data_IF_267536938662
#
_entry.id   IF_267536938662
#
_cell.length_a   1.000
_cell.length_b   1.000
_cell.length_c   1.000
_cell.angle_alpha   90.00
_cell.angle_beta   90.00
_cell.angle_gamma   90.00
#
_symmetry.space_group_name_H-M   'P 1'
#
loop_
_entity.id
_entity.type
_entity.pdbx_description
1 polymer ?
#
# COMPACT_ATOMS: atom_id res chain seq x y z
N UNK A 1 23.09 2.36 6.09
CA UNK A 1 22.79 1.38 4.86
C UNK A 1 22.78 -0.51 5.28
N UNK A 2 21.56 -0.90 5.17
CA UNK A 2 21.22 -1.64 5.44
C UNK A 2 21.65 -2.78 4.39
N UNK A 3 22.00 -3.80 4.44
CA UNK A 3 22.55 -5.52 4.24
C UNK A 3 22.07 -5.93 3.71
N UNK A 4 21.61 -7.12 2.30
CA UNK A 4 20.92 -7.94 2.23
C UNK A 4 21.44 -9.21 3.46
N UNK A 5 20.83 -10.36 4.33
CA UNK A 5 21.10 -11.53 5.07
C UNK A 5 21.12 -12.50 4.02
N UNK A 6 20.92 -12.24 2.71
CA UNK A 6 20.93 -13.63 1.70
C UNK A 6 20.78 -13.30 0.39
N UNK A 7 20.98 -14.31 -0.51
CA UNK A 7 20.53 -13.72 -2.20
C UNK A 7 18.88 -13.35 -2.00
N UNK A 8 18.64 -12.28 -2.67
CA UNK A 8 17.28 -12.10 -3.46
C UNK A 8 16.63 -11.54 -4.58
N UNK A 9 15.61 -11.61 -5.35
CA UNK A 9 15.34 -11.07 -6.45
C UNK A 9 14.17 -10.87 -6.46
N UNK A 10 13.88 -9.32 -6.89
CA UNK A 10 12.46 -8.76 -6.74
C UNK A 10 12.19 -8.31 -8.49
N UNK A 11 10.72 -8.50 -8.70
CA UNK A 11 10.36 -7.86 -9.78
C UNK A 11 9.19 -6.97 -9.85
N UNK A 12 10.07 -5.54 -10.61
CA UNK A 12 9.12 -4.37 -10.20
C UNK A 12 8.12 -3.89 -11.45
N UNK A 13 7.24 -3.37 -11.21
CA UNK A 13 6.56 -2.59 -12.24
C UNK A 13 7.54 -1.29 -12.73
N UNK A 14 7.07 -0.55 -13.70
CA UNK A 14 7.78 0.78 -13.83
C UNK A 14 7.50 1.56 -13.06
N UNK A 15 6.48 1.36 -12.17
CA UNK A 15 6.19 2.47 -11.11
C UNK A 15 6.78 1.98 -9.44
N UNK A 16 7.90 1.10 -9.57
CA UNK A 16 8.13 0.73 -8.68
C UNK A 16 7.58 -0.46 -7.53
N UNK A 17 5.90 -0.91 -7.85
CA UNK A 17 5.52 -1.45 -6.95
C UNK A 17 6.44 -3.32 -7.47
N UNK A 18 5.63 -4.38 -6.24
CA UNK A 18 6.06 -5.53 -6.71
C UNK A 18 5.22 -6.58 -7.89
N UNK A 19 5.58 -6.67 -8.48
CA UNK A 19 5.23 -7.68 -9.60
C UNK A 19 5.28 -8.88 -9.40
N UNK A 20 4.41 -10.13 -9.01
CA UNK A 20 3.41 -11.15 -8.88
C UNK A 20 4.51 -12.00 -10.24
N UNK A 21 5.61 -12.39 -10.46
CA UNK A 21 6.45 -12.86 -11.64
C UNK A 21 6.69 -14.72 -11.11
N UNK A 22 5.78 -15.45 -12.19
CA UNK A 22 6.43 -16.66 -12.42
C UNK A 22 7.55 -16.86 -13.31
N UNK A 23 8.31 -18.15 -13.66
CA UNK A 23 9.57 -18.59 -14.17
C UNK A 23 8.29 -18.96 -15.52
N UNK A 24 8.53 -18.20 -16.70
CA UNK A 24 7.83 -18.48 -17.88
C UNK A 24 6.75 -17.38 -18.19
N UNK A 25 6.44 -16.48 -17.58
CA UNK A 25 5.88 -15.26 -17.53
C UNK A 25 6.79 -13.98 -18.79
N UNK A 26 6.14 -13.81 -19.37
CA UNK A 26 6.74 -12.68 -20.54
C UNK A 26 7.24 -11.36 -19.42
N UNK A 27 8.02 -11.38 -19.23
CA UNK A 27 8.97 -10.16 -18.74
C UNK A 27 8.41 -9.02 -18.70
N UNK A 28 8.26 -8.77 -20.35
CA UNK A 28 7.15 -7.14 -20.71
C UNK A 28 7.95 -6.08 -20.09
N UNK A 29 7.26 -5.23 -19.04
CA UNK A 29 8.28 -4.15 -19.00
C UNK A 29 8.70 -3.73 -17.31
N UNK A 30 8.95 -5.35 -16.93
CA UNK A 30 9.32 -5.70 -15.38
C UNK A 30 10.72 -5.42 -15.53
N UNK A 31 11.02 -4.67 -14.47
CA UNK A 31 12.48 -4.18 -13.39
C UNK A 31 13.11 -5.42 -12.73
N UNK A 32 14.18 -6.36 -13.03
CA UNK A 32 14.52 -6.77 -11.84
C UNK A 32 15.36 -6.41 -11.45
N UNK A 33 15.36 -6.34 -9.99
CA UNK A 33 16.67 -6.16 -8.98
C UNK A 33 17.17 -7.48 -8.16
N UNK A 34 18.65 -7.28 -8.44
CA UNK A 34 19.21 -8.28 -7.63
C UNK A 34 19.87 -7.91 -6.74
N UNK A 35 20.05 -8.62 -5.11
CA UNK A 35 20.70 -8.17 -4.30
C UNK A 35 21.22 -9.74 -3.88
N UNK A 36 23.19 -9.72 -3.69
CA UNK A 36 23.20 -10.12 -2.77
C UNK A 36 23.37 -10.28 -1.84
N UNK A 37 23.88 -11.74 -0.85
CA UNK A 37 24.11 -11.38 0.85
C UNK A 37 25.50 -10.58 0.67
N UNK A 38 25.47 -9.80 2.11
CA UNK A 38 26.29 -8.82 2.41
C UNK A 38 26.13 -7.51 1.01
N UNK A 39 25.71 -7.41 0.41
CA UNK A 39 25.63 -6.12 -0.49
C UNK A 39 24.45 -5.24 0.30
N UNK A 40 24.43 -4.15 -0.14
CA UNK A 40 23.80 -3.01 0.46
C UNK A 40 22.50 -3.42 -0.75
N UNK A 41 21.36 -2.84 -0.07
CA UNK A 41 20.13 -3.23 -0.21
C UNK A 41 19.76 -1.40 -0.51
N UNK A 42 19.30 -1.49 -2.47
CA UNK A 42 19.19 -0.12 -2.70
C UNK A 42 17.93 0.22 -1.92
N UNK A 43 17.43 1.73 -1.62
CA UNK A 43 16.62 2.11 -1.21
C UNK A 43 15.17 2.31 -1.48
N UNK A 44 15.02 1.94 -3.03
CA UNK A 44 13.89 1.82 -3.41
C UNK A 44 13.27 0.48 -3.12
N UNK A 45 14.00 -0.75 -3.10
CA UNK A 45 13.27 -1.87 -2.64
C UNK A 45 13.59 -1.67 -0.87
N UNK A 46 14.04 -1.43 -0.28
CA UNK A 46 14.37 -1.73 0.85
C UNK A 46 13.19 -1.61 1.86
N UNK A 47 12.44 -0.25 1.61
CA UNK A 47 10.95 -0.38 1.97
C UNK A 47 10.06 -1.83 1.72
N UNK A 48 9.89 -2.35 0.28
CA UNK A 48 9.25 -3.18 0.34
C UNK A 48 9.62 -4.54 0.69
N UNK A 49 11.22 -4.47 1.11
CA UNK A 49 11.94 -6.10 1.58
C UNK A 49 11.31 -5.64 3.26
N UNK A 50 11.02 -4.81 3.54
CA UNK A 50 10.95 -4.63 5.40
C UNK A 50 9.75 -5.03 5.82
N UNK A 51 8.92 -4.34 4.82
CA UNK A 51 7.39 -4.58 5.02
C UNK A 51 6.64 -6.01 4.87
N UNK A 52 7.48 -6.65 3.64
CA UNK A 52 7.03 -8.20 3.38
C UNK A 52 7.79 -8.88 3.66
N UNK A 53 9.41 -9.06 4.09
CA UNK A 53 9.98 -10.61 4.35
C UNK A 53 11.29 -9.62 4.83
N UNK A 54 11.05 -8.81 6.01
CA UNK A 54 11.81 -8.36 7.32
C UNK A 54 13.13 -9.10 7.22
N UNK A 55 13.33 -10.59 7.09
CA UNK A 55 14.26 -11.60 7.90
C UNK A 55 15.70 -11.25 6.36
N UNK A 56 15.11 -11.17 5.37
CA UNK A 56 15.87 -10.71 4.46
C UNK A 56 17.07 -9.35 4.49
N UNK A 57 16.56 -8.84 5.56
CA UNK A 57 17.80 -7.47 5.86
C UNK A 57 18.70 -8.03 7.13
N UNK A 58 19.78 -7.33 6.72
CA UNK A 58 20.21 -7.38 8.41
C UNK A 58 20.30 -6.79 9.22
N UNK A 59 19.02 -6.72 10.24
CA UNK A 59 18.48 -5.89 10.63
C UNK A 59 18.90 -6.03 12.51
N UNK A 60 19.72 -5.07 12.98
CA UNK A 60 19.91 -5.16 14.43
C UNK A 60 18.46 -4.80 14.97
N UNK A 61 18.37 -6.07 16.65
CA UNK A 61 17.03 -6.65 17.54
C UNK A 61 17.89 -5.80 18.81
N UNK A 62 17.22 -4.99 19.63
CA UNK A 62 17.18 -4.49 21.00
C UNK A 62 15.94 -4.97 21.51
N UNK A 63 15.97 -6.14 22.67
CA UNK A 63 14.70 -6.15 23.36
C UNK A 63 13.70 -6.85 22.26
N UNK A 64 13.72 -7.36 21.70
CA UNK A 64 12.86 -7.80 20.44
C UNK A 64 12.41 -6.65 20.03
N UNK A 65 12.76 -5.56 19.52
CA UNK A 65 12.68 -4.20 18.83
C UNK A 65 13.45 -4.00 17.70
N UNK A 66 12.78 -3.78 16.29
CA UNK A 66 14.04 -3.44 15.85
C UNK A 66 14.93 -1.98 15.80
N UNK A 67 16.00 -1.87 15.93
CA UNK A 67 16.47 -0.94 15.94
C UNK A 67 17.44 -0.11 14.83
N UNK A 68 16.22 0.77 14.12
CA UNK A 68 15.84 1.27 12.72
C UNK A 68 17.39 2.64 12.82
N UNK A 69 18.31 3.22 12.66
CA UNK A 69 18.62 4.50 12.76
C UNK A 69 17.96 5.05 11.74
N UNK A 70 18.32 6.45 12.52
CA UNK A 70 17.25 7.77 12.48
C UNK A 70 17.34 7.86 10.70
N UNK A 71 18.85 7.71 9.95
CA UNK A 71 18.41 7.92 8.71
C UNK A 71 17.79 6.85 7.93
N UNK A 72 17.95 5.53 8.16
CA UNK A 72 16.83 4.82 7.62
C UNK A 72 15.79 4.89 7.90
N UNK A 73 15.26 5.89 8.63
CA UNK A 73 13.91 5.78 9.26
C UNK A 73 13.25 6.98 8.03
N UNK A 74 14.08 7.96 7.81
CA UNK A 74 13.95 9.11 6.64
C UNK A 74 14.22 8.63 5.69
N UNK A 75 14.54 7.48 4.72
CA UNK A 75 14.84 6.35 3.75
C UNK A 75 13.41 5.83 3.63
N UNK A 76 13.12 5.37 4.79
CA UNK A 76 11.57 4.27 4.82
C UNK A 76 10.44 5.54 4.64
N UNK A 77 10.26 6.84 5.50
CA UNK A 77 9.42 7.48 5.21
C UNK A 77 9.43 8.50 3.71
N UNK A 78 10.21 8.11 3.16
CA UNK A 78 10.35 9.02 1.85
C UNK A 78 9.56 8.88 0.51
N UNK A 79 8.93 7.62 0.41
CA UNK A 79 8.15 7.62 -0.55
C UNK A 79 6.82 8.14 0.11
N UNK A 80 6.24 9.07 -0.73
CA UNK A 80 4.67 9.41 -0.81
C UNK A 80 3.98 8.20 -0.80
N UNK A 81 2.60 8.15 0.61
CA UNK A 81 2.14 7.42 0.46
C UNK A 81 0.98 8.33 -0.56
N UNK A 82 0.67 7.16 -1.18
CA UNK A 82 -0.08 7.28 -2.30
C UNK A 82 -1.73 7.69 -1.20
N UNK A 83 -1.80 8.59 -1.63
CA UNK A 83 -3.17 9.59 -0.64
C UNK A 83 -4.24 8.49 -1.81
N UNK A 84 -4.91 7.70 -0.87
CA UNK A 84 -5.88 7.13 -1.41
C UNK A 84 -6.82 7.93 -2.11
N UNK A 85 -7.01 8.56 -3.46
CA UNK A 85 -7.64 8.89 -4.09
C UNK A 85 -9.25 8.36 -3.70
N UNK A 86 -9.80 9.11 -2.99
CA UNK A 86 -11.08 9.18 -2.40
C UNK A 86 -12.06 9.20 -2.92
N UNK A 87 -12.73 7.82 -3.23
CA UNK A 87 -13.59 7.40 -4.58
C UNK A 87 -14.91 8.76 -4.99
N UNK A 88 -14.98 9.78 -5.47
CA UNK A 88 -16.09 10.18 -5.89
C UNK A 88 -17.17 9.28 -6.17
N UNK A 89 -18.12 9.92 -5.69
CA UNK A 89 -19.76 8.62 -5.90
C UNK A 89 -20.71 10.22 -6.59
N UNK A 90 -21.22 9.96 -7.31
CA UNK A 90 -22.44 10.66 -7.92
C UNK A 90 -24.15 10.58 -7.22
N UNK A 91 -24.51 11.57 -7.47
CA UNK A 91 -26.15 11.18 -6.73
C UNK A 91 -26.67 9.63 -7.53
N UNK A 92 -26.72 9.57 -8.66
CA UNK A 92 -26.77 8.62 -9.43
C UNK A 92 -26.31 7.13 -8.70
N UNK A 93 -25.36 6.74 -8.95
CA UNK A 93 -24.66 5.61 -7.90
C UNK A 93 -24.60 5.66 -6.58
N UNK A 94 -24.89 6.62 -5.61
CA UNK A 94 -25.49 6.05 -4.31
C UNK A 94 -26.97 5.15 -4.53
N UNK A 95 -27.69 6.00 -5.49
CA UNK A 95 -29.42 5.67 -5.33
C UNK A 95 -29.06 4.29 -5.89
N UNK A 96 -28.64 3.82 -6.82
CA UNK A 96 -28.43 2.63 -7.32
C UNK A 96 -27.90 1.36 -6.35
N UNK A 97 -26.72 1.72 -5.54
CA UNK A 97 -25.90 1.63 -4.13
C UNK A 97 -27.51 0.96 -3.31
N UNK A 98 -28.11 2.06 -3.15
CA UNK A 98 -29.22 1.92 -1.94
C UNK A 98 -30.22 1.13 -2.70
N UNK A 99 -30.35 0.85 -4.37
CA UNK A 99 -31.71 0.00 -4.81
C UNK A 99 -31.11 -1.51 -5.11
N UNK A 100 -29.90 -1.86 -5.43
CA UNK A 100 -29.09 -3.00 -5.95
C UNK A 100 -28.45 -3.46 -4.15
N UNK A 101 -28.20 -3.23 -3.33
CA UNK A 101 -27.13 -3.21 -2.35
C UNK A 101 -27.72 -3.33 -1.12
N UNK A 102 -29.11 -2.40 -0.87
CA UNK A 102 -29.98 -1.52 0.18
C UNK A 102 -28.60 -0.68 1.19
N UNK A 103 -29.63 -0.44 2.40
CA UNK A 103 -29.00 0.58 3.46
C UNK A 103 -27.72 0.47 4.17
N UNK A 104 -27.32 -0.99 4.54
CA UNK A 104 -26.38 -1.53 4.67
C UNK A 104 -24.77 -0.85 4.08
N UNK A 105 -24.66 -1.27 2.74
CA UNK A 105 -23.81 -0.59 1.69
C UNK A 105 -23.91 0.59 1.45
N UNK A 106 -25.11 1.46 1.60
CA UNK A 106 -24.93 3.00 1.28
C UNK A 106 -23.98 3.40 3.12
N UNK A 107 -24.33 2.78 4.13
CA UNK A 107 -23.72 3.24 5.79
C UNK A 107 -22.32 2.57 5.28
N UNK A 108 -21.79 1.94 4.56
CA UNK A 108 -20.02 1.63 4.63
C UNK A 108 -19.51 2.39 3.32
N UNK A 109 -20.25 2.87 2.52
CA UNK A 109 -20.01 4.25 1.51
C UNK A 109 -19.56 5.61 2.52
N UNK A 110 -20.72 5.79 3.47
CA UNK A 110 -20.75 6.79 4.48
C UNK A 110 -19.64 6.89 5.39
N UNK A 111 -19.11 5.45 6.27
CA UNK A 111 -17.99 5.05 6.89
C UNK A 111 -16.77 5.42 5.98
N UNK A 112 -16.47 5.64 5.21
CA UNK A 112 -15.46 6.12 4.28
C UNK A 112 -15.01 7.83 4.20
N UNK A 113 -16.25 8.57 4.52
CA UNK A 113 -16.33 9.55 4.36
C UNK A 113 -16.43 10.32 6.08
N UNK A 114 -16.15 9.17 7.00
CA UNK A 114 -16.64 9.59 8.12
C UNK A 114 -18.31 10.29 8.63
N UNK A 115 -19.04 9.76 7.44
CA UNK A 115 -19.97 10.11 7.57
C UNK A 115 -21.40 9.20 8.42
N UNK A 116 -22.35 9.04 8.79
CA UNK A 116 -22.78 8.28 9.47
C UNK A 116 -24.91 8.79 9.86
N UNK A 117 -25.42 8.46 9.21
CA UNK A 117 -26.89 9.10 9.56
C UNK A 117 -27.84 7.66 9.10
N UNK A 118 -28.97 7.93 9.95
CA UNK A 118 -30.36 6.69 9.94
C UNK A 118 -31.04 6.86 8.69
N UNK A 119 -31.08 8.43 7.92
CA UNK A 119 -31.76 8.19 6.74
C UNK A 119 -31.13 7.98 5.42
N UNK A 120 -31.18 7.23 5.18
CA UNK A 120 -30.73 6.96 3.60
C UNK A 120 -30.31 8.32 2.18
N UNK A 121 -31.87 9.36 2.38
CA UNK A 121 -31.58 10.40 1.76
C UNK A 121 -30.49 11.57 2.70
N UNK A 122 -30.22 11.33 3.74
CA UNK A 122 -29.71 12.11 4.31
C UNK A 122 -28.45 11.89 4.45
N UNK A 123 -27.93 10.93 4.72
CA UNK A 123 -26.79 9.96 4.32
C UNK A 123 -26.63 9.92 2.81
N UNK A 124 -27.18 9.96 2.06
CA UNK A 124 -26.44 10.53 0.25
C UNK A 124 -26.33 12.28 0.21
N UNK A 125 -26.55 12.76 0.74
CA UNK A 125 -26.32 13.94 0.87
C UNK A 125 -25.16 14.55 1.50
N UNK A 126 -25.11 14.21 2.93
CA UNK A 126 -24.21 14.12 3.80
C UNK A 126 -22.46 13.52 2.96
N UNK A 127 -22.34 12.55 2.48
CA UNK A 127 -21.57 11.81 1.49
C UNK A 127 -21.36 12.45 0.55
N UNK A 128 -22.15 13.41 -0.43
CA UNK A 128 -21.98 14.04 -1.32
C UNK A 128 -21.30 15.41 -1.39
N UNK A 129 -21.60 15.84 -0.13
CA UNK A 129 -21.25 17.52 0.52
C UNK A 129 -19.29 17.02 1.13
N UNK A 130 -18.98 15.64 1.72
CA UNK A 130 -18.35 15.19 2.46
C UNK A 130 -16.86 14.83 1.22
N UNK A 131 -16.97 14.95 -0.07
CA UNK A 131 -15.84 14.13 -1.28
C UNK A 131 -15.07 15.36 -1.74
#
# INVERSE_FOLDING_TARGET
MVKARQDFVLYLDKSGNPLPYKEGDPLGEARKVSVKKGKEVPSEVLNLVFYNIPDYLDLKYKNNDIVISKELEVELKKIPKKSKKQEKYTKESLLEVLAKKGFKALKLIGKKFNVTDRSSKRLIKEILNAQ
#
